data_IF_573220127223
#
_entry.id   IF_573220127223
#
_cell.length_a   1.000
_cell.length_b   1.000
_cell.length_c   1.000
_cell.angle_alpha   90.00
_cell.angle_beta   90.00
_cell.angle_gamma   90.00
#
_symmetry.space_group_name_H-M   'P 1'
#
loop_
_entity.id
_entity.type
_entity.pdbx_description
1 polymer ?
#
# COMPACT_ATOMS: atom_id res chain seq x y z
N UNK A 1 13.65 37.35 -26.64
CA UNK A 1 13.30 36.51 -25.75
C UNK A 1 12.53 35.58 -25.28
N UNK A 2 12.91 34.34 -24.94
CA UNK A 2 12.17 33.55 -24.36
C UNK A 2 10.75 33.98 -23.81
N UNK A 3 9.51 33.45 -24.21
CA UNK A 3 8.05 34.26 -23.28
C UNK A 3 8.10 32.95 -21.77
N UNK A 4 8.21 33.71 -21.09
CA UNK A 4 7.90 33.11 -19.51
C UNK A 4 6.81 32.28 -19.74
N UNK A 5 5.74 32.56 -20.56
CA UNK A 5 4.47 30.96 -20.08
C UNK A 5 4.65 29.94 -20.80
N UNK A 6 5.16 30.23 -22.02
CA UNK A 6 5.89 28.85 -22.74
C UNK A 6 6.73 28.12 -22.02
N UNK A 7 7.76 28.27 -21.27
CA UNK A 7 8.83 28.20 -20.09
C UNK A 7 7.39 27.59 -18.87
N UNK A 8 6.90 28.35 -18.60
CA UNK A 8 6.13 27.42 -17.75
C UNK A 8 4.96 26.36 -17.65
N UNK A 9 4.57 26.66 -19.58
CA UNK A 9 3.88 25.57 -19.40
C UNK A 9 4.60 24.02 -19.75
N UNK A 10 5.64 23.89 -20.72
CA UNK A 10 6.68 22.97 -20.51
C UNK A 10 6.84 22.56 -19.40
N UNK A 11 7.22 23.25 -18.19
CA UNK A 11 7.43 22.87 -16.60
C UNK A 11 6.34 21.88 -16.24
N UNK A 12 5.08 22.97 -16.29
CA UNK A 12 4.45 21.82 -15.87
C UNK A 12 3.58 20.64 -17.02
N UNK A 13 3.86 20.69 -18.41
CA UNK A 13 3.47 19.46 -18.83
C UNK A 13 4.66 18.18 -18.18
N UNK A 14 5.73 18.56 -18.08
CA UNK A 14 7.15 17.63 -17.85
C UNK A 14 6.54 17.24 -16.10
N UNK A 15 5.98 17.89 -15.45
CA UNK A 15 5.79 17.88 -13.90
C UNK A 15 4.94 17.09 -14.11
N UNK A 16 3.31 17.16 -14.78
CA UNK A 16 2.11 16.42 -14.77
C UNK A 16 2.55 14.89 -15.29
N UNK A 17 3.70 14.89 -16.41
CA UNK A 17 3.95 13.30 -16.51
C UNK A 17 4.65 12.92 -15.77
N UNK A 18 5.49 13.22 -15.02
CA UNK A 18 6.46 12.51 -13.88
C UNK A 18 5.28 12.37 -12.56
N UNK A 19 4.57 13.03 -12.48
CA UNK A 19 3.68 12.55 -11.43
C UNK A 19 2.68 11.40 -12.21
N UNK A 20 1.92 11.60 -13.29
CA UNK A 20 1.73 10.45 -13.84
C UNK A 20 2.10 9.03 -13.70
N UNK A 21 3.64 8.96 -14.42
CA UNK A 21 4.51 7.89 -13.75
C UNK A 21 4.83 6.92 -12.53
N UNK A 22 4.57 8.36 -11.59
CA UNK A 22 5.25 7.94 -10.26
C UNK A 22 3.60 7.02 -9.76
N UNK A 23 2.51 7.56 -9.97
CA UNK A 23 1.25 7.19 -9.70
C UNK A 23 0.66 5.57 -10.15
N UNK A 24 1.15 5.83 -11.58
CA UNK A 24 0.99 3.87 -12.03
C UNK A 24 2.15 3.63 -11.77
N UNK A 25 3.20 3.55 -11.14
CA UNK A 25 4.48 2.43 -10.37
C UNK A 25 3.36 2.33 -9.02
N UNK A 26 3.12 3.16 -8.54
CA UNK A 26 2.58 3.55 -6.87
C UNK A 26 1.54 2.39 -7.34
N UNK A 27 0.42 2.41 -7.86
CA UNK A 27 -0.93 1.47 -8.08
C UNK A 27 -0.12 0.35 -8.60
N UNK A 28 0.87 -0.26 -9.54
CA UNK A 28 1.12 -1.93 -9.67
C UNK A 28 1.68 -1.90 -8.62
N UNK A 29 2.19 -1.20 -8.27
CA UNK A 29 3.32 -1.61 -6.29
C UNK A 29 1.79 -2.37 -5.40
N UNK A 30 1.29 -1.53 -5.60
CA UNK A 30 -0.30 -1.87 -4.35
C UNK A 30 -0.86 -3.19 -4.95
N UNK A 31 -1.25 -3.73 -6.02
CA UNK A 31 -2.09 -4.29 -6.73
C UNK A 31 -1.23 -5.78 -6.28
N UNK A 32 0.41 -5.64 -6.49
CA UNK A 32 1.70 -6.85 -6.49
C UNK A 32 1.61 -7.21 -5.19
N UNK A 33 1.57 -5.69 -4.16
CA UNK A 33 1.41 -6.81 -2.64
C UNK A 33 0.16 -7.10 -2.27
N UNK A 34 -0.75 -6.73 -3.10
CA UNK A 34 -2.39 -7.05 -2.93
C UNK A 34 -2.34 -8.77 -3.21
N UNK A 35 -1.64 -8.89 -3.98
CA UNK A 35 -1.70 -10.42 -4.68
C UNK A 35 -0.34 -11.19 -4.00
N UNK A 36 0.65 -10.87 -3.89
CA UNK A 36 1.00 -11.24 -2.89
C UNK A 36 0.45 -12.11 -1.14
N UNK A 37 -0.18 -11.30 -1.06
CA UNK A 37 -1.28 -11.20 0.62
C UNK A 37 -2.42 -12.25 0.38
N UNK A 38 -2.64 -11.82 -0.90
CA UNK A 38 -3.93 -12.92 -1.29
C UNK A 38 -3.16 -14.67 -1.45
N UNK A 39 -1.91 -14.75 -2.02
CA UNK A 39 -1.25 -16.22 -2.33
C UNK A 39 -1.03 -16.76 -1.01
N UNK A 40 -0.33 -15.69 -0.25
CA UNK A 40 -0.19 -16.16 1.28
C UNK A 40 -1.18 -17.19 1.79
N UNK A 41 -2.10 -15.72 2.06
CA UNK A 41 -3.22 -15.94 2.36
C UNK A 41 -4.00 -17.78 1.93
N UNK A 42 -4.11 -17.78 1.00
CA UNK A 42 -4.94 -19.00 0.50
C UNK A 42 -4.11 -20.14 0.59
N UNK A 43 -2.63 -20.37 0.46
CA UNK A 43 -1.36 -21.15 1.32
C UNK A 43 -1.25 -22.26 2.76
N UNK A 44 -2.01 -20.86 3.56
CA UNK A 44 -2.23 -21.16 4.72
C UNK A 44 -3.25 -21.85 5.14
N UNK A 45 -4.38 -21.27 4.17
CA UNK A 45 -5.78 -22.33 4.21
C UNK A 45 -5.51 -23.64 4.24
N UNK A 46 -4.48 -24.27 3.18
CA UNK A 46 -4.35 -25.29 2.27
C UNK A 46 -3.21 -26.34 3.71
N UNK A 47 -2.52 -25.69 4.39
CA UNK A 47 -2.02 -26.14 5.49
C UNK A 47 -2.89 -26.30 7.02
N UNK A 48 -4.52 -25.96 7.06
CA UNK A 48 -4.74 -25.95 8.22
C UNK A 48 -4.98 -26.62 9.52
N UNK A 49 -3.74 -27.94 9.48
CA UNK A 49 -3.55 -28.73 10.38
C UNK A 49 -2.41 -28.36 11.53
N UNK A 50 -1.89 -27.28 10.92
CA UNK A 50 -0.50 -26.82 11.65
C UNK A 50 -0.70 -25.28 12.26
N UNK A 51 -0.53 -24.88 13.40
CA UNK A 51 -0.85 -23.36 13.53
C UNK A 51 0.37 -22.78 13.14
N UNK A 52 1.48 -23.55 13.39
CA UNK A 52 3.03 -23.07 12.91
C UNK A 52 3.33 -22.82 11.22
N UNK A 53 2.31 -23.33 10.52
CA UNK A 53 2.63 -23.61 8.87
C UNK A 53 2.36 -21.99 8.32
N UNK A 54 1.79 -21.12 8.83
CA UNK A 54 1.93 -20.05 8.73
C UNK A 54 2.99 -19.19 8.91
N UNK A 55 3.78 -19.18 9.56
CA UNK A 55 5.08 -18.43 10.32
C UNK A 55 6.35 -19.16 9.68
N UNK A 56 6.34 -20.13 9.29
CA UNK A 56 7.07 -21.50 8.68
C UNK A 56 7.00 -20.87 7.13
N UNK A 57 5.93 -20.75 6.68
CA UNK A 57 5.47 -20.29 4.89
C UNK A 57 6.30 -19.14 4.66
N UNK A 58 5.81 -17.43 5.76
CA UNK A 58 6.30 -16.68 5.62
C UNK A 58 7.88 -16.24 5.88
N UNK A 59 8.37 -17.39 6.63
CA UNK A 59 9.77 -17.09 6.65
C UNK A 59 10.32 -17.87 5.37
N UNK A 60 10.03 -19.14 5.14
CA UNK A 60 10.87 -19.29 4.13
C UNK A 60 11.18 -18.49 3.06
N UNK A 61 9.42 -17.96 2.36
CA UNK A 61 9.78 -17.09 1.42
C UNK A 61 10.57 -15.98 1.73
N UNK A 62 10.47 -15.41 2.93
CA UNK A 62 11.21 -14.11 2.70
C UNK A 62 12.34 -14.61 2.73
N UNK A 63 13.49 -16.01 3.37
CA UNK A 63 14.77 -16.30 2.91
C UNK A 63 15.02 -16.68 1.32
N UNK A 64 14.12 -16.45 0.66
CA UNK A 64 13.98 -17.00 -0.79
C UNK A 64 13.89 -15.52 -1.71
N UNK A 65 13.15 -14.51 -1.26
CA UNK A 65 12.72 -13.62 -1.75
C UNK A 65 13.36 -12.45 -1.42
N UNK A 66 13.95 -11.79 -0.21
CA UNK A 66 14.50 -11.01 0.11
C UNK A 66 15.94 -10.83 -0.68
N UNK A 67 16.77 -12.10 -0.69
CA UNK A 67 17.68 -12.20 -1.18
C UNK A 67 18.16 -11.38 -2.93
N UNK A 68 16.99 -11.95 -3.40
CA UNK A 68 16.40 -11.18 -4.55
C UNK A 68 16.03 -10.26 -5.06
N UNK A 69 14.80 -9.67 -4.87
CA UNK A 69 14.26 -8.81 -4.85
C UNK A 69 14.61 -7.51 -3.59
N UNK A 70 15.57 -8.04 -2.34
CA UNK A 70 15.60 -6.71 -1.37
C UNK A 70 14.36 -6.82 -0.48
N UNK A 71 15.01 -5.92 0.54
CA UNK A 71 14.42 -5.71 1.83
C UNK A 71 13.13 -5.36 1.63
N UNK A 72 12.45 -5.32 0.91
CA UNK A 72 10.67 -5.09 0.29
C UNK A 72 10.16 -6.14 0.29
N UNK A 73 10.63 -7.50 0.56
CA UNK A 73 10.38 -9.14 0.33
C UNK A 73 10.69 -9.85 1.76
N UNK A 74 10.92 -9.00 2.87
CA UNK A 74 11.43 -9.38 4.04
C UNK A 74 10.51 -9.87 4.89
N UNK A 75 10.46 -10.81 6.29
CA UNK A 75 9.74 -10.89 6.79
C UNK A 75 8.20 -10.25 7.49
N UNK A 76 9.00 -9.04 7.73
CA UNK A 76 8.08 -8.49 8.32
C UNK A 76 7.24 -8.12 7.27
N UNK A 77 7.62 -7.36 5.87
CA UNK A 77 6.76 -7.06 4.96
C UNK A 77 5.75 -7.88 4.14
N UNK A 78 6.20 -9.42 4.21
CA UNK A 78 5.61 -10.37 3.90
C UNK A 78 4.08 -10.28 4.71
N UNK A 79 4.38 -10.25 5.85
CA UNK A 79 3.30 -10.50 7.03
C UNK A 79 2.40 -9.26 6.58
N UNK A 80 3.19 -7.79 6.82
CA UNK A 80 2.01 -6.09 6.32
C UNK A 80 1.24 -7.27 5.11
N UNK A 81 2.03 -8.07 4.18
CA UNK A 81 0.98 -8.07 2.56
C UNK A 81 0.21 -8.74 2.66
N UNK A 82 0.07 -10.40 3.92
CA UNK A 82 -0.87 -10.90 3.93
C UNK A 82 -2.05 -10.22 4.99
N UNK A 83 -1.61 -9.41 6.00
CA UNK A 83 -2.15 -8.63 6.79
C UNK A 83 -3.73 -7.55 5.63
N UNK A 84 -3.01 -6.95 4.46
CA UNK A 84 -3.20 -6.59 3.46
C UNK A 84 -4.37 -6.53 2.86
N UNK A 85 -3.99 -8.26 2.52
CA UNK A 85 -5.50 -9.02 1.64
C UNK A 85 -6.18 -9.22 2.94
N UNK A 86 -6.25 -9.38 3.81
CA UNK A 86 -7.01 -9.89 5.09
C UNK A 86 -7.73 -8.94 5.07
N UNK A 87 -7.41 -7.38 5.18
CA UNK A 87 -8.22 -6.44 5.50
C UNK A 87 -9.19 -5.86 4.19
N UNK A 88 -8.30 -6.36 3.44
CA UNK A 88 -9.03 -5.30 1.96
C UNK A 88 -8.84 -7.03 1.22
N UNK A 89 -10.27 -7.75 1.14
CA UNK A 89 -10.48 -9.24 0.67
C UNK A 89 -11.22 -8.35 -0.95
N UNK A 90 -11.23 -7.32 -1.05
CA UNK A 90 -12.38 -7.52 -2.38
C UNK A 90 -11.22 -5.98 -2.97
N UNK A 91 -10.56 -6.63 -4.16
CA UNK A 91 -9.49 -5.46 -4.45
C UNK A 91 -10.12 -4.45 -5.38
N UNK A 92 -11.24 -4.30 -5.67
CA UNK A 92 -12.10 -3.06 -6.20
C UNK A 92 -11.98 -2.38 -5.28
N UNK A 93 -12.07 -2.57 -4.07
CA UNK A 93 -11.93 -1.59 -2.86
C UNK A 93 -11.29 -0.96 -2.84
N UNK A 94 -9.93 -1.23 -3.27
CA UNK A 94 -8.72 -0.34 -3.72
C UNK A 94 -8.80 0.73 -4.26
N UNK A 95 -8.19 1.95 -3.79
CA UNK A 95 -8.15 3.64 -4.72
C UNK A 95 -6.56 3.85 -4.67
N UNK A 96 -6.94 3.82 -6.36
CA UNK A 96 -5.89 4.35 -6.81
C UNK A 96 -4.91 5.49 -6.69
N UNK A 97 -5.68 6.27 -5.92
CA UNK A 97 -5.04 7.92 -5.29
C UNK A 97 -3.63 7.11 -4.03
N UNK A 98 -3.97 5.82 -3.65
CA UNK A 98 -3.14 5.96 -2.45
C UNK A 98 -2.67 4.68 -2.87
N UNK A 99 -1.19 5.03 -2.13
CA UNK A 99 0.20 4.14 -2.20
C UNK A 99 0.23 2.94 -1.29
N UNK A 100 1.32 2.44 -1.68
CA UNK A 100 1.67 1.70 -0.29
C UNK A 100 1.87 1.86 1.12
N UNK A 101 2.55 3.16 0.99
CA UNK A 101 2.63 3.99 2.43
C UNK A 101 1.06 4.11 3.09
N UNK A 102 0.29 4.49 2.65
CA UNK A 102 -1.22 4.67 2.92
C UNK A 102 -1.86 3.65 3.29
N UNK A 103 -1.77 2.28 2.58
CA UNK A 103 -2.40 1.25 3.30
C UNK A 103 -1.37 0.35 4.10
N UNK A 104 -0.32 0.77 4.37
CA UNK A 104 0.50 0.25 5.43
C UNK A 104 0.08 0.93 6.88
N UNK A 105 -0.29 2.31 6.58
CA UNK A 105 -1.03 2.97 7.90
C UNK A 105 -2.05 2.46 7.81
N UNK A 106 -3.28 2.60 7.03
CA UNK A 106 -4.22 1.84 7.35
C UNK A 106 -4.38 0.70 7.87
N UNK A 107 -3.89 -0.46 7.72
CA UNK A 107 -3.90 -1.82 7.79
C UNK A 107 -3.44 -1.70 9.69
N UNK A 108 -2.93 -0.55 9.86
CA UNK A 108 -3.12 -0.79 11.30
C UNK A 108 -3.78 -0.93 12.43
N UNK A 109 -4.63 0.13 11.68
CA UNK A 109 -6.18 0.27 12.08
C UNK A 109 -7.08 -0.91 12.90
N UNK A 110 -7.49 -0.68 14.04
CA UNK A 110 -8.03 -1.84 14.66
C UNK A 110 -9.51 -2.16 14.41
N UNK A 111 -10.30 -0.73 13.68
CA UNK A 111 -11.62 -0.68 13.09
C UNK A 111 -11.74 -0.23 11.86
N UNK A 112 -12.54 -1.37 11.09
CA UNK A 112 -13.32 -1.03 9.70
C UNK A 112 -13.63 0.23 9.25
N UNK A 113 -14.12 0.67 10.66
CA UNK A 113 -14.89 2.20 10.30
C UNK A 113 -13.65 3.23 9.99
N UNK A 114 -12.99 3.14 11.27
CA UNK A 114 -11.62 3.81 11.28
C UNK A 114 -11.12 4.21 9.89
N UNK A 115 -10.69 2.87 9.13
CA UNK A 115 -9.98 2.48 7.75
C UNK A 115 -11.07 3.31 6.41
N UNK A 116 -12.07 3.08 6.60
CA UNK A 116 -13.26 3.59 5.30
C UNK A 116 -13.35 5.15 5.35
N UNK A 117 -13.33 5.47 7.03
CA UNK A 117 -13.66 7.09 7.38
C UNK A 117 -12.09 7.91 6.61
N UNK A 118 -10.51 7.54 7.33
CA UNK A 118 -9.49 7.56 6.51
C UNK A 118 -9.32 7.46 4.91
N UNK A 119 -9.73 6.09 4.33
CA UNK A 119 -10.14 6.14 2.79
C UNK A 119 -10.31 7.58 2.51
N UNK A 120 -11.80 8.03 2.72
CA UNK A 120 -13.12 8.86 2.64
C UNK A 120 -11.82 10.41 2.51
N UNK A 121 -11.11 10.51 4.35
CA UNK A 121 -10.74 11.83 3.90
C UNK A 121 -9.79 12.34 3.08
N UNK A 122 -8.66 11.32 3.09
CA UNK A 122 -7.28 11.22 1.95
C UNK A 122 -7.86 11.12 0.65
N UNK A 123 -8.96 10.62 0.14
CA UNK A 123 -9.01 10.61 -1.30
C UNK A 123 -9.63 11.94 -1.48
N UNK A 124 -10.91 12.90 -0.41
CA UNK A 124 -11.57 13.80 -0.27
C UNK A 124 -10.00 15.33 -0.60
N UNK A 125 -8.75 15.20 0.63
CA UNK A 125 -8.33 16.27 0.81
C UNK A 125 -7.16 15.97 0.26
N UNK A 126 -6.43 14.84 -0.80
CA UNK A 126 -5.18 14.61 -1.10
C UNK A 126 -3.99 14.38 -0.29
N UNK A 127 -4.88 13.50 1.05
CA UNK A 127 -3.36 13.78 1.51
C UNK A 127 -2.18 13.02 1.64
N UNK A 128 -1.38 13.35 1.46
CA UNK A 128 0.01 12.25 1.43
C UNK A 128 0.26 11.44 2.55
N UNK A 129 0.88 10.80 2.60
CA UNK A 129 0.82 9.31 3.68
C UNK A 129 1.19 10.19 4.97
N UNK A 130 2.40 11.03 5.01
CA UNK A 130 2.67 11.91 6.12
C UNK A 130 1.75 12.63 6.87
N UNK A 131 0.63 13.64 5.99
CA UNK A 131 -0.44 14.11 6.40
C UNK A 131 -1.69 13.20 7.14
N UNK A 132 -2.24 11.89 6.51
CA UNK A 132 -2.36 10.72 6.83
C UNK A 132 -1.43 10.06 7.93
N UNK A 133 -0.68 10.05 8.46
CA UNK A 133 0.01 9.81 9.52
C UNK A 133 -0.30 10.27 10.73
N UNK A 134 0.06 11.64 10.24
CA UNK A 134 -0.46 13.30 11.55
C UNK A 134 -2.36 12.81 11.85
N UNK A 135 -3.23 12.37 10.89
CA UNK A 135 -4.46 12.88 11.60
C UNK A 135 -4.61 11.29 11.93
N UNK A 136 -4.09 10.42 12.08
CA UNK A 136 -4.04 9.02 12.92
C UNK A 136 -3.84 9.23 14.40
N UNK A 137 -2.67 10.01 13.98
CA UNK A 137 -1.79 10.04 15.82
C UNK A 137 -2.31 11.24 16.55
N UNK A 138 -2.65 12.63 15.81
CA UNK A 138 -3.53 13.23 16.54
C UNK A 138 -4.43 12.81 16.91
N UNK A 139 -5.38 13.99 17.49
CA UNK A 139 -7.03 14.02 18.61
C UNK A 139 -7.79 13.72 17.11
N UNK A 140 -7.60 11.93 17.28
CA UNK A 140 -9.19 11.97 16.41
C UNK A 140 -10.45 12.71 16.77
N UNK A 141 -10.99 13.49 15.06
CA UNK A 141 -12.43 13.96 15.66
C UNK A 141 -13.46 12.45 15.60
N UNK A 142 -13.69 12.79 16.86
CA UNK A 142 -15.14 11.32 17.77
C UNK A 142 -15.94 12.01 17.13
#
# INVERSE_FOLDING_TARGET
MLSPTVVSDIKSIINTAREKAIRAVDTERVLMYWHIGQRIFLEEQQGKERADYGRYLIKSLSEKLEPEYGTGFSFRHLNWYRQFYRTFPIVNALRSQLSWTHYRLLIRLESQDKIEFYIAEVVKNNWSSRQLERQISGPSPC
#
